data_IF_825483601160
#
_entry.id   IF_825483601160
#
_cell.length_a   1.000
_cell.length_b   1.000
_cell.length_c   1.000
_cell.angle_alpha   90.00
_cell.angle_beta   90.00
_cell.angle_gamma   90.00
#
_symmetry.space_group_name_H-M   'P 1'
#
loop_
_entity.id
_entity.type
_entity.pdbx_description
1 polymer ?
#
# COMPACT_ATOMS: atom_id res chain seq x y z
N UNK A 1 -10.05 42.73 36.04
CA UNK A 1 -9.08 41.87 35.05
C UNK A 1 -9.28 40.60 35.57
N UNK A 2 -9.45 39.68 35.25
CA UNK A 2 -9.24 37.86 35.37
C UNK A 2 -8.52 37.44 35.00
N UNK A 3 -7.57 36.28 35.85
CA UNK A 3 -6.44 36.05 35.56
C UNK A 3 -6.96 34.57 34.34
N UNK A 4 -5.99 34.35 33.25
CA UNK A 4 -6.56 33.43 31.98
C UNK A 4 -6.03 31.95 32.41
N UNK A 5 -5.21 31.62 33.09
CA UNK A 5 -4.63 30.75 33.56
C UNK A 5 -5.15 29.10 34.00
N UNK A 6 -6.18 28.96 34.70
CA UNK A 6 -6.76 27.91 35.03
C UNK A 6 -8.49 27.74 35.07
N UNK A 7 -8.07 27.11 33.66
CA UNK A 7 -9.63 25.77 33.82
C UNK A 7 -9.88 25.00 32.93
N UNK A 8 -9.20 23.95 32.98
CA UNK A 8 -9.14 22.35 32.52
C UNK A 8 -10.40 22.33 31.63
N UNK A 9 -10.13 21.04 30.69
CA UNK A 9 -10.95 20.71 30.47
C UNK A 9 -10.95 19.86 28.88
N UNK A 10 -10.43 18.45 29.24
CA UNK A 10 -10.87 17.43 27.90
C UNK A 10 -11.42 17.63 26.64
N UNK A 11 -10.45 17.89 26.09
CA UNK A 11 -9.80 17.30 24.63
C UNK A 11 -9.96 15.92 24.81
N UNK A 12 -11.38 15.55 24.44
CA UNK A 12 -11.68 14.06 23.91
C UNK A 12 -11.56 14.06 22.23
N UNK A 13 -10.84 13.95 22.14
CA UNK A 13 -10.33 13.50 20.18
C UNK A 13 -12.03 12.78 19.78
N UNK A 14 -12.24 13.63 18.87
CA UNK A 14 -13.26 13.53 17.94
C UNK A 14 -12.92 11.89 17.41
N UNK A 15 -13.83 10.90 17.44
CA UNK A 15 -13.21 9.67 16.22
C UNK A 15 -12.83 10.05 15.05
N UNK A 16 -11.84 9.74 14.38
CA UNK A 16 -11.41 9.70 12.95
C UNK A 16 -12.77 9.38 11.75
N UNK A 17 -13.65 8.48 12.27
CA UNK A 17 -14.40 7.78 11.31
C UNK A 17 -15.57 8.75 11.21
N UNK A 18 -15.96 9.83 11.66
CA UNK A 18 -17.05 10.81 11.17
C UNK A 18 -17.01 11.43 10.06
N UNK A 19 -14.93 12.03 9.72
CA UNK A 19 -14.98 12.66 8.76
C UNK A 19 -15.33 11.98 7.05
N UNK A 20 -15.25 10.86 7.32
CA UNK A 20 -15.15 9.70 6.02
C UNK A 20 -16.30 9.91 5.22
N UNK A 21 -17.34 9.78 5.86
CA UNK A 21 -18.76 9.87 5.92
C UNK A 21 -19.28 11.13 4.66
N UNK A 22 -18.51 11.94 5.13
CA UNK A 22 -19.36 13.05 4.33
C UNK A 22 -18.19 13.48 2.77
N UNK A 23 -17.17 13.10 2.54
CA UNK A 23 -16.16 12.66 1.69
C UNK A 23 -16.87 12.23 0.38
N UNK A 24 -17.37 10.99 0.80
CA UNK A 24 -18.26 10.00 -0.14
C UNK A 24 -19.24 10.64 -1.10
N UNK A 25 -20.03 11.20 -0.23
CA UNK A 25 -21.75 11.81 -1.58
C UNK A 25 -20.78 12.39 -2.77
N UNK A 26 -20.20 13.91 -2.02
CA UNK A 26 -20.09 14.61 -3.69
C UNK A 26 -18.79 14.06 -4.87
N UNK A 27 -17.79 12.76 -4.08
CA UNK A 27 -17.02 11.64 -5.33
C UNK A 27 -18.36 10.65 -5.42
N UNK A 28 -18.56 10.51 -5.10
CA UNK A 28 -20.06 9.25 -5.77
C UNK A 28 -20.52 9.93 -7.13
N UNK A 29 -21.11 11.10 -6.99
CA UNK A 29 -21.31 11.99 -7.68
C UNK A 29 -20.98 12.09 -9.45
N UNK A 30 -20.00 12.34 -8.95
CA UNK A 30 -18.55 12.63 -10.23
C UNK A 30 -18.30 11.41 -10.91
N UNK A 31 -18.44 10.20 -10.39
CA UNK A 31 -18.12 8.83 -10.79
C UNK A 31 -19.02 8.45 -11.88
N UNK A 32 -20.76 8.76 -11.66
CA UNK A 32 -21.53 8.14 -12.53
C UNK A 32 -21.64 8.87 -13.65
N UNK A 33 -21.31 10.10 -13.57
CA UNK A 33 -20.63 10.55 -15.22
C UNK A 33 -19.76 9.74 -16.19
N UNK A 34 -18.93 9.65 -15.56
CA UNK A 34 -17.17 8.88 -15.98
C UNK A 34 -17.98 7.37 -16.60
N UNK A 35 -19.35 7.00 -15.49
CA UNK A 35 -19.82 5.74 -15.92
C UNK A 35 -20.81 5.50 -17.18
N UNK A 36 -21.24 6.54 -17.36
CA UNK A 36 -22.09 6.28 -18.78
C UNK A 36 -21.41 6.18 -20.00
N UNK A 37 -20.06 6.48 -19.94
CA UNK A 37 -18.83 6.16 -20.90
C UNK A 37 -18.59 5.43 -21.61
N UNK A 38 -18.29 4.17 -20.01
CA UNK A 38 -17.23 2.87 -19.91
C UNK A 38 -18.55 1.82 -20.45
N UNK A 39 -20.03 1.91 -20.27
CA UNK A 39 -20.45 0.81 -20.49
C UNK A 39 -20.58 -0.04 -21.76
N UNK A 40 -20.14 0.81 -22.60
CA UNK A 40 -20.04 -0.12 -24.17
C UNK A 40 -19.28 -0.92 -23.97
N UNK A 41 -17.95 -1.43 -23.58
CA UNK A 41 -17.11 -2.05 -23.91
C UNK A 41 -17.29 -3.41 -22.70
N UNK A 42 -17.83 -3.64 -21.60
CA UNK A 42 -18.02 -4.29 -20.39
C UNK A 42 -18.34 -5.68 -20.74
N UNK A 43 -18.50 -6.12 -21.83
CA UNK A 43 -18.94 -7.27 -22.46
C UNK A 43 -17.97 -8.43 -23.01
N UNK A 44 -16.51 -7.94 -22.94
CA UNK A 44 -15.58 -8.64 -23.25
C UNK A 44 -14.97 -10.35 -22.07
N UNK A 45 -15.35 -11.24 -22.44
CA UNK A 45 -14.89 -12.10 -22.00
C UNK A 45 -13.30 -11.92 -21.40
N UNK A 46 -12.36 -11.35 -20.03
CA UNK A 46 -11.24 -11.16 -20.13
C UNK A 46 -10.41 -12.41 -20.03
N UNK A 47 -9.53 -12.73 -20.90
CA UNK A 47 -8.54 -14.08 -20.95
C UNK A 47 -7.97 -14.14 -19.53
N UNK A 48 -7.37 -12.78 -19.41
CA UNK A 48 -6.18 -12.56 -17.92
C UNK A 48 -7.37 -11.55 -17.14
N UNK A 49 -6.70 -11.80 -15.76
CA UNK A 49 -7.16 -10.45 -14.86
C UNK A 49 -6.20 -9.39 -14.75
N UNK A 50 -6.82 -8.20 -15.10
CA UNK A 50 -5.77 -7.41 -15.02
C UNK A 50 -5.71 -6.66 -13.97
N UNK A 51 -4.40 -6.63 -13.69
CA UNK A 51 -3.88 -6.08 -12.21
C UNK A 51 -3.85 -4.39 -12.06
N UNK A 52 -3.73 -3.34 -12.12
CA UNK A 52 -3.12 -1.88 -11.89
C UNK A 52 -2.14 -1.90 -10.71
N UNK A 53 -0.80 -1.43 -10.53
CA UNK A 53 0.21 -1.47 -9.57
C UNK A 53 0.28 -0.03 -9.70
N UNK A 54 -0.34 1.02 -8.97
CA UNK A 54 0.13 2.14 -8.73
C UNK A 54 1.08 2.14 -8.22
N UNK A 55 2.03 3.10 -9.29
CA UNK A 55 3.56 3.56 -9.04
C UNK A 55 3.92 4.77 -8.61
N UNK A 56 4.69 5.10 -7.64
CA UNK A 56 5.37 6.77 -8.09
C UNK A 56 6.42 6.48 -7.20
N UNK A 57 7.34 6.38 -8.72
CA UNK A 57 9.23 6.82 -8.18
C UNK A 57 9.63 5.47 -7.71
N UNK A 58 8.77 4.44 -7.81
CA UNK A 58 9.15 3.31 -7.02
C UNK A 58 9.73 2.03 -8.37
N UNK A 59 11.31 1.08 -8.66
CA UNK A 59 11.65 0.51 -10.03
C UNK A 59 11.89 -0.99 -9.20
N UNK A 60 12.48 -1.20 -8.03
CA UNK A 60 12.63 -2.77 -7.70
C UNK A 60 11.16 -3.28 -7.93
N UNK A 61 10.35 -3.20 -6.65
CA UNK A 61 9.27 -3.10 -6.23
C UNK A 61 8.22 -3.43 -7.36
N UNK A 62 7.70 -2.70 -8.21
CA UNK A 62 6.57 -2.36 -9.03
C UNK A 62 7.44 -4.18 -10.29
N UNK A 63 8.17 -3.95 -10.22
CA UNK A 63 9.30 -4.64 -11.05
C UNK A 63 8.90 -6.08 -10.63
N UNK A 64 9.03 -6.03 -9.52
CA UNK A 64 9.14 -7.71 -9.04
C UNK A 64 7.76 -8.27 -9.07
N UNK A 65 6.96 -7.58 -8.53
CA UNK A 65 5.38 -7.72 -8.65
C UNK A 65 5.08 -8.40 -9.40
N UNK A 66 5.36 -7.05 -10.61
CA UNK A 66 5.04 -7.44 -12.17
C UNK A 66 5.40 -9.23 -12.95
N UNK A 67 6.74 -9.78 -12.31
CA UNK A 67 7.11 -10.76 -12.82
C UNK A 67 6.25 -11.63 -11.61
N UNK A 68 5.83 -11.51 -10.91
CA UNK A 68 4.89 -12.75 -10.32
C UNK A 68 3.65 -12.70 -10.78
N UNK A 69 3.19 -11.40 -10.97
CA UNK A 69 1.67 -11.70 -12.07
C UNK A 69 1.45 -12.60 -12.88
N UNK A 70 2.66 -12.51 -13.43
CA UNK A 70 2.95 -13.14 -14.81
C UNK A 70 2.21 -14.77 -14.73
N UNK A 71 3.05 -15.08 -13.58
CA UNK A 71 2.86 -16.50 -12.98
C UNK A 71 1.69 -16.91 -12.34
N UNK A 72 0.68 -15.66 -11.79
CA UNK A 72 -0.49 -16.19 -12.05
C UNK A 72 -1.30 -15.81 -13.26
N UNK A 73 -1.20 -15.89 -13.78
CA UNK A 73 -2.05 -15.42 -15.22
C UNK A 73 -2.45 -14.13 -15.13
N UNK A 74 -2.07 -12.92 -14.62
CA UNK A 74 -2.73 -11.85 -13.94
C UNK A 74 -2.34 -10.94 -15.02
N UNK A 75 -2.71 -10.08 -15.97
CA UNK A 75 -1.77 -9.03 -17.02
C UNK A 75 -1.50 -7.76 -15.92
N UNK A 76 -0.23 -7.70 -15.52
CA UNK A 76 0.06 -6.26 -14.83
C UNK A 76 0.14 -4.99 -15.64
N UNK A 77 -0.52 -3.86 -15.27
CA UNK A 77 -0.50 -2.61 -16.15
C UNK A 77 -0.01 -1.64 -14.41
N UNK A 78 1.38 -0.87 -15.20
CA UNK A 78 1.43 0.13 -14.38
C UNK A 78 0.96 1.40 -14.33
N UNK A 79 0.77 2.03 -13.65
CA UNK A 79 -0.14 3.20 -13.42
C UNK A 79 0.70 4.32 -12.69
N UNK A 80 1.37 4.57 -13.86
CA UNK A 80 2.36 5.92 -13.47
C UNK A 80 1.93 7.33 -12.82
N UNK A 81 2.51 7.30 -11.62
CA UNK A 81 1.18 8.51 -11.10
C UNK A 81 2.00 9.68 -10.82
N UNK A 82 2.59 10.34 -12.31
CA UNK A 82 3.61 11.04 -12.35
C UNK A 82 5.35 10.75 -11.73
N UNK A 83 5.58 9.67 -12.12
CA UNK A 83 7.21 9.46 -11.64
C UNK A 83 8.34 10.70 -12.27
N UNK A 84 9.30 10.85 -11.51
CA UNK A 84 10.37 11.60 -11.85
C UNK A 84 11.85 10.86 -11.81
N UNK A 85 11.47 9.71 -11.29
CA UNK A 85 12.78 8.77 -11.29
C UNK A 85 13.40 8.31 -12.09
N UNK A 86 14.73 8.70 -12.97
CA UNK A 86 15.40 8.48 -14.18
C UNK A 86 15.24 6.70 -14.37
N UNK A 87 15.95 6.22 -13.39
CA UNK A 87 16.12 4.25 -13.71
C UNK A 87 14.82 4.40 -13.67
N UNK A 88 13.55 4.71 -13.23
CA UNK A 88 12.48 3.97 -13.20
C UNK A 88 11.99 4.45 -15.14
N UNK A 89 12.51 5.56 -15.66
CA UNK A 89 11.62 6.47 -16.47
C UNK A 89 12.53 5.28 -17.83
N UNK A 90 13.61 4.91 -18.08
CA UNK A 90 14.23 4.02 -18.97
C UNK A 90 13.88 3.11 -18.85
N UNK A 91 13.43 2.52 -18.07
CA UNK A 91 12.78 0.91 -17.76
C UNK A 91 11.44 1.00 -18.13
N UNK A 92 10.29 2.10 -17.71
CA UNK A 92 9.50 2.08 -18.58
C UNK A 92 9.37 2.14 -20.23
N UNK A 93 10.64 2.64 -20.68
CA UNK A 93 10.56 3.04 -22.13
C UNK A 93 10.73 1.42 -22.26
N UNK A 94 11.21 0.47 -22.09
CA UNK A 94 11.75 -0.70 -22.47
C UNK A 94 11.02 -2.06 -22.39
N UNK A 95 10.20 -1.77 -20.77
CA UNK A 95 9.91 -2.93 -20.13
C UNK A 95 8.42 -3.68 -20.92
N UNK A 96 8.03 -5.04 -20.61
CA UNK A 96 7.36 -5.76 -21.23
C UNK A 96 6.12 -5.53 -21.15
N UNK A 97 5.58 -4.57 -20.44
CA UNK A 97 4.45 -4.62 -19.42
C UNK A 97 3.34 -3.06 -20.10
N UNK A 98 2.37 -3.08 -19.61
CA UNK A 98 1.53 -1.96 -20.40
C UNK A 98 1.95 -0.44 -19.33
N UNK A 99 2.02 0.32 -19.39
CA UNK A 99 2.03 1.93 -18.47
C UNK A 99 1.34 2.51 -19.15
N UNK A 100 0.80 2.84 -18.21
CA UNK A 100 -0.44 3.94 -18.35
C UNK A 100 0.20 5.34 -17.30
N UNK A 101 0.78 6.12 -18.58
CA UNK A 101 1.41 7.75 -17.24
C UNK A 101 0.81 8.61 -17.36
N UNK A 102 0.40 8.75 -16.11
CA UNK A 102 -0.89 10.06 -15.28
C UNK A 102 0.28 11.68 -15.83
N UNK A 103 -1.00 12.55 -15.99
CA UNK A 103 0.02 14.10 -16.03
C UNK A 103 0.31 14.35 -14.33
N UNK A 104 -0.70 14.17 -13.64
CA UNK A 104 -0.65 14.53 -12.47
C UNK A 104 -1.19 13.42 -11.18
N UNK A 105 0.01 13.66 -10.10
CA UNK A 105 -0.22 12.59 -8.87
C UNK A 105 -1.40 12.49 -8.19
N UNK A 106 -2.14 11.25 -8.62
CA UNK A 106 -3.40 11.49 -8.15
C UNK A 106 -3.53 10.76 -6.40
N UNK A 107 -2.49 10.19 -6.14
CA UNK A 107 -2.39 9.07 -4.68
C UNK A 107 -3.01 7.80 -4.85
N UNK A 108 -3.14 7.08 -4.10
CA UNK A 108 -3.66 6.21 -3.94
C UNK A 108 -4.91 5.64 -4.37
N UNK A 109 -5.79 6.72 -4.63
CA UNK A 109 -6.96 7.05 -5.69
C UNK A 109 -6.61 7.30 -7.10
N UNK A 110 -5.55 7.44 -7.26
CA UNK A 110 -4.99 7.19 -9.02
C UNK A 110 -5.94 6.42 -9.68
N UNK A 111 -6.21 5.10 -9.74
CA UNK A 111 -7.18 4.20 -10.72
C UNK A 111 -8.34 4.53 -10.82
N UNK A 112 -9.12 5.24 -9.92
CA UNK A 112 -10.47 5.45 -10.03
C UNK A 112 -10.57 6.85 -10.68
N UNK A 113 -9.76 8.26 -9.53
CA UNK A 113 -9.93 9.54 -10.00
C UNK A 113 -9.50 9.10 -11.79
N UNK A 114 -8.34 8.76 -12.39
CA UNK A 114 -8.03 8.61 -13.75
C UNK A 114 -8.90 8.04 -14.57
N UNK A 115 -10.06 7.37 -14.15
CA UNK A 115 -11.14 6.62 -14.72
C UNK A 115 -10.72 5.20 -15.30
N UNK A 116 -9.01 4.85 -15.30
CA UNK A 116 -8.39 3.78 -15.72
C UNK A 116 -9.44 2.06 -15.32
N UNK A 117 -9.32 2.62 -13.86
CA UNK A 117 -9.99 1.20 -13.23
C UNK A 117 -11.63 0.63 -14.05
N UNK A 118 -12.50 1.49 -14.78
CA UNK A 118 -13.56 1.69 -14.97
C UNK A 118 -13.25 1.26 -16.25
N UNK A 119 -12.35 1.07 -17.21
CA UNK A 119 -12.06 0.25 -18.33
C UNK A 119 -11.30 -0.65 -18.56
N UNK A 120 -10.92 -1.43 -17.15
CA UNK A 120 -10.40 -2.95 -17.00
C UNK A 120 -11.15 -4.23 -17.94
N UNK A 121 -12.47 -4.25 -17.09
CA UNK A 121 -13.46 -5.18 -17.53
C UNK A 121 -14.55 -5.23 -16.43
N UNK A 122 -14.79 -6.57 -15.89
CA UNK A 122 -15.63 -6.95 -14.80
C UNK A 122 -14.75 -6.75 -13.56
N UNK A 123 -13.58 -8.16 -13.75
CA UNK A 123 -12.89 -8.45 -12.43
C UNK A 123 -11.91 -7.56 -12.63
N UNK A 124 -10.81 -6.81 -11.91
CA UNK A 124 -9.65 -6.48 -11.52
C UNK A 124 -8.94 -6.48 -10.54
N UNK A 125 -7.59 -6.34 -10.12
CA UNK A 125 -7.06 -6.27 -9.67
C UNK A 125 -6.51 -5.06 -8.95
N UNK A 126 -5.96 -4.48 -7.64
CA UNK A 126 -5.57 -3.09 -7.44
C UNK A 126 -4.73 -3.29 -6.96
N UNK A 127 -3.30 -2.55 -6.59
CA UNK A 127 -2.40 -2.91 -5.62
C UNK A 127 -1.30 -1.66 -5.70
N UNK A 128 -1.12 -0.52 -4.54
CA UNK A 128 0.61 -0.40 -4.74
C UNK A 128 1.70 -1.34 -5.35
N UNK A 129 2.96 -0.57 -5.31
CA UNK A 129 3.88 -1.76 -5.69
C UNK A 129 4.55 -2.37 -4.19
N UNK A 130 4.54 -2.00 -3.24
CA UNK A 130 5.37 -2.08 -1.99
C UNK A 130 4.83 -3.64 -1.51
N UNK A 131 4.17 -4.76 -2.21
CA UNK A 131 4.03 -5.80 -1.31
C UNK A 131 4.88 -6.83 -2.42
N UNK A 132 5.66 -7.73 -1.47
CA UNK A 132 6.53 -8.84 -1.50
C UNK A 132 4.91 -10.34 -1.71
N UNK A 133 4.83 -10.70 -2.60
CA UNK A 133 3.92 -11.95 -3.26
C UNK A 133 4.73 -13.04 -3.54
N UNK A 134 6.04 -12.95 -3.58
CA UNK A 134 6.86 -13.85 -3.31
C UNK A 134 6.40 -15.32 -2.68
N UNK A 135 6.38 -16.72 -2.98
CA UNK A 135 5.51 -17.87 -2.04
C UNK A 135 4.25 -18.03 -1.87
N UNK A 136 3.94 -17.36 -2.28
CA UNK A 136 1.70 -16.77 -2.48
C UNK A 136 2.15 -17.65 -3.59
N UNK A 137 0.76 -19.26 -3.34
CA UNK A 137 0.51 -20.30 -4.80
C UNK A 137 -0.04 -19.06 -5.37
N UNK A 138 0.15 -19.54 -6.67
CA UNK A 138 -0.37 -19.07 -8.46
C UNK A 138 -1.60 -19.26 -8.37
N UNK A 139 -2.39 -19.68 -8.08
CA UNK A 139 -4.31 -19.76 -7.86
C UNK A 139 -4.65 -19.03 -6.87
N UNK A 140 -3.84 -17.90 -6.53
CA UNK A 140 -4.56 -16.79 -5.41
C UNK A 140 -6.25 -15.73 -5.83
N UNK A 141 -5.38 -15.15 -7.66
CA UNK A 141 -6.43 -14.70 -8.25
C UNK A 141 -7.94 -15.25 -8.08
N UNK A 142 -7.67 -16.96 -8.45
CA UNK A 142 -8.69 -17.76 -8.51
C UNK A 142 -9.74 -18.09 -7.36
N UNK A 143 -8.57 -18.35 -6.19
CA UNK A 143 -9.51 -18.29 -5.04
C UNK A 143 -9.85 -16.87 -4.20
N UNK A 144 -9.20 -15.88 -4.35
CA UNK A 144 -9.85 -14.28 -4.08
C UNK A 144 -11.38 -14.20 -4.83
N UNK A 145 -11.70 -14.99 -6.55
CA UNK A 145 -12.55 -14.93 -7.42
C UNK A 145 -13.72 -15.70 -6.68
N UNK A 146 -13.47 -16.33 -6.28
CA UNK A 146 -14.26 -17.64 -5.98
C UNK A 146 -15.55 -17.13 -4.94
N UNK A 147 -14.01 -16.49 -3.92
CA UNK A 147 -14.94 -15.70 -2.15
C UNK A 147 -15.73 -14.73 -2.43
N UNK A 148 -15.05 -13.64 -3.79
CA UNK A 148 -16.25 -12.64 -4.29
C UNK A 148 -17.32 -12.65 -4.61
N UNK A 149 -17.43 -14.16 -5.88
CA UNK A 149 -18.59 -14.40 -6.41
C UNK A 149 -19.28 -15.04 -5.10
N UNK A 150 -18.83 -15.63 -3.99
CA UNK A 150 -19.41 -16.30 -2.85
C UNK A 150 -20.86 -15.22 -2.42
N UNK A 151 -20.12 -14.11 -1.43
CA UNK A 151 -20.23 -13.30 -1.29
C UNK A 151 -20.99 -11.57 -1.99
N UNK A 152 -22.37 -11.65 -2.09
CA UNK A 152 -22.77 -9.90 -3.03
C UNK A 152 -22.43 -9.24 -2.67
N UNK A 153 -22.53 -8.90 -1.19
CA UNK A 153 -21.96 -8.15 -0.06
C UNK A 153 -20.83 -7.27 -0.52
N UNK A 154 -19.86 -8.19 -0.90
CA UNK A 154 -18.30 -7.37 -1.04
C UNK A 154 -18.04 -6.61 -2.44
N UNK A 155 -17.25 -5.88 -2.34
CA UNK A 155 -16.88 -5.05 -3.31
C UNK A 155 -15.46 -5.96 -3.96
N UNK A 156 -14.98 -6.17 -2.92
CA UNK A 156 -13.41 -6.86 -3.17
C UNK A 156 -13.29 -8.23 -1.77
N UNK A 157 -12.19 -8.79 -2.82
CA UNK A 157 -11.19 -9.03 -1.67
C UNK A 157 -9.75 -9.18 -1.94
N UNK A 158 -8.78 -9.13 -0.94
CA UNK A 158 -7.54 -8.81 -0.71
C UNK A 158 -6.68 -10.46 -0.01
N UNK A 159 -5.21 -10.14 -0.41
CA UNK A 159 -4.67 -10.51 0.61
C UNK A 159 -4.49 -10.15 1.58
N UNK A 160 -4.38 -11.60 2.51
CA UNK A 160 -3.93 -11.21 4.33
C UNK A 160 -2.51 -10.59 4.22
N UNK A 161 -1.73 -9.65 5.25
CA UNK A 161 -0.99 -9.14 5.41
C UNK A 161 0.25 -9.59 6.42
N UNK A 162 1.23 -9.95 6.43
CA UNK A 162 2.10 -10.65 7.04
C UNK A 162 2.65 -9.82 8.38
N UNK A 163 1.76 -10.05 9.68
CA UNK A 163 2.25 -9.79 10.61
C UNK A 163 3.10 -10.62 11.70
N UNK A 164 3.43 -12.15 11.48
CA UNK A 164 3.92 -12.68 12.80
C UNK A 164 5.26 -12.86 12.51
N UNK A 165 6.30 -12.72 11.17
CA UNK A 165 6.94 -12.58 10.56
C UNK A 165 8.03 -10.90 10.79
N UNK A 166 7.54 -10.36 11.61
CA UNK A 166 7.98 -8.59 11.53
C UNK A 166 9.01 -8.57 12.46
N UNK A 167 10.34 -8.06 11.80
CA UNK A 167 11.29 -7.21 12.56
C UNK A 167 11.52 -6.49 13.68
N UNK A 168 12.40 -6.12 14.60
CA UNK A 168 12.28 -5.68 15.98
C UNK A 168 12.18 -4.41 15.66
N UNK A 169 11.04 -3.48 15.30
CA UNK A 169 11.68 -2.13 14.46
C UNK A 169 10.16 -1.33 15.37
N UNK A 170 10.53 -0.01 15.45
CA UNK A 170 9.10 0.56 15.54
C UNK A 170 8.40 0.87 14.64
N UNK A 171 8.52 0.97 13.35
CA UNK A 171 7.75 0.70 12.27
C UNK A 171 6.53 -1.05 12.16
N UNK A 172 7.80 -1.66 12.23
CA UNK A 172 7.34 -3.42 12.19
C UNK A 172 6.26 -3.39 13.68
N UNK A 173 6.06 -3.10 14.83
CA UNK A 173 5.58 -3.18 15.90
C UNK A 173 4.07 -2.24 15.48
N UNK A 174 4.30 -0.60 15.39
CA UNK A 174 2.95 -0.21 14.32
C UNK A 174 1.94 -1.24 13.39
N UNK A 175 3.10 -1.70 12.44
CA UNK A 175 2.00 -2.42 11.85
C UNK A 175 1.40 -3.81 12.09
N UNK A 176 2.18 -4.54 13.36
CA UNK A 176 1.55 -5.41 13.81
C UNK A 176 0.32 -4.99 14.82
N UNK A 177 0.64 -3.61 15.99
CA UNK A 177 -0.57 -3.19 16.51
C UNK A 177 -1.80 -3.26 15.61
N UNK A 178 -1.46 -2.55 14.03
CA UNK A 178 -2.75 -1.82 13.46
C UNK A 178 -3.53 -3.58 12.69
N UNK A 179 -2.21 -4.00 11.90
CA UNK A 179 -2.88 -5.04 11.66
C UNK A 179 -3.76 -6.26 12.02
N UNK A 180 -3.56 -6.39 13.65
CA UNK A 180 -3.69 -7.29 14.44
C UNK A 180 -4.98 -8.12 14.27
N UNK A 181 -5.97 -6.76 14.35
CA UNK A 181 -7.62 -6.25 14.39
C UNK A 181 -8.57 -7.33 12.85
N UNK A 182 -7.65 -7.49 12.23
CA UNK A 182 -8.05 -7.75 10.73
C UNK A 182 -7.66 -9.08 10.63
N UNK A 183 -7.10 -9.64 11.58
CA UNK A 183 -7.26 -11.46 11.60
C UNK A 183 -7.93 -11.83 12.64
N UNK A 184 -9.17 -11.06 13.42
CA UNK A 184 -10.31 -11.60 14.82
C UNK A 184 -11.38 -12.08 14.05
N UNK A 185 -11.96 -11.69 13.26
CA UNK A 185 -12.90 -11.57 12.79
C UNK A 185 -13.61 -13.09 11.13
N UNK A 186 -12.93 -14.31 11.68
CA UNK A 186 -13.34 -15.36 10.63
C UNK A 186 -14.41 -15.87 10.22
N UNK A 187 -15.07 -15.56 8.73
CA UNK A 187 -15.91 -15.47 8.09
C UNK A 187 -16.02 -16.82 7.26
N UNK A 188 -15.02 -17.27 6.69
CA UNK A 188 -15.06 -18.68 6.15
C UNK A 188 -13.66 -19.41 6.15
N UNK A 189 -13.56 -20.93 5.51
CA UNK A 189 -12.49 -21.57 5.99
C UNK A 189 -11.35 -20.71 4.86
N UNK A 190 -10.40 -20.26 5.19
CA UNK A 190 -9.45 -19.07 4.71
C UNK A 190 -9.66 -17.83 4.59
N UNK A 191 -10.71 -16.89 5.38
CA UNK A 191 -10.46 -15.90 5.54
C UNK A 191 -11.46 -14.71 6.15
N UNK A 192 -11.32 -13.40 6.55
CA UNK A 192 -11.20 -13.37 7.32
C UNK A 192 -12.62 -12.04 6.69
N UNK A 193 -13.32 -11.48 7.49
CA UNK A 193 -13.95 -9.84 7.33
C UNK A 193 -12.99 -8.30 7.89
N UNK A 194 -12.31 -7.72 6.92
CA UNK A 194 -11.62 -7.12 7.32
C UNK A 194 -11.09 -6.05 6.59
N UNK A 195 -11.12 -4.73 6.28
CA UNK A 195 -11.37 -3.97 5.66
C UNK A 195 -9.93 -3.71 4.68
N UNK A 196 -10.20 -3.54 3.55
CA UNK A 196 -8.67 -3.76 2.52
C UNK A 196 -8.89 -2.28 2.20
N UNK A 197 -7.44 -1.44 2.00
CA UNK A 197 -7.35 -0.22 1.55
C UNK A 197 -6.52 -0.64 -0.28
N UNK A 198 -5.37 -0.38 -0.30
CA UNK A 198 -4.65 -0.48 -2.03
C UNK A 198 -3.72 -1.35 -1.70
N UNK A 199 -3.88 -2.49 -0.47
CA UNK A 199 -3.06 -3.78 -0.62
C UNK A 199 -3.85 -4.26 -1.93
N UNK A 200 -2.97 -5.40 -2.71
CA UNK A 200 -3.36 -6.31 -3.49
C UNK A 200 -4.73 -7.25 -3.33
N UNK A 201 -5.27 -6.14 -4.21
CA UNK A 201 -7.17 -7.00 -3.84
C UNK A 201 -7.73 -7.23 -5.48
N UNK A 202 -8.68 -7.95 -5.20
CA UNK A 202 -9.50 -7.92 -6.71
C UNK A 202 -10.69 -7.17 -6.44
N UNK A 203 -11.60 -7.04 -7.15
CA UNK A 203 -12.64 -6.05 -7.18
C UNK A 203 -13.46 -6.44 -8.22
N UNK A 204 -14.79 -6.21 -8.05
CA UNK A 204 -15.84 -6.35 -9.34
C UNK A 204 -16.54 -4.80 -9.61
N UNK A 205 -16.25 -4.67 -10.90
CA UNK A 205 -16.39 -3.55 -11.46
C UNK A 205 -17.99 -2.81 -11.47
N UNK A 206 -18.93 -4.57 -11.48
CA UNK A 206 -20.50 -4.14 -11.34
C UNK A 206 -20.89 -3.42 -10.05
N UNK A 207 -19.76 -3.91 -8.66
CA UNK A 207 -20.54 -3.94 -7.24
C UNK A 207 -19.70 -2.19 -7.09
N UNK A 208 -20.12 -1.06 -7.80
CA UNK A 208 -19.79 0.34 -7.33
C UNK A 208 -19.96 0.72 -6.30
N UNK A 209 -21.59 0.39 -6.04
CA UNK A 209 -22.37 0.83 -5.57
C UNK A 209 -22.44 -0.13 -3.73
N UNK A 210 -21.83 -0.95 -3.95
CA UNK A 210 -21.30 -1.80 -2.46
C UNK A 210 -20.23 -0.49 -1.70
N UNK A 211 -20.11 -0.99 -0.61
CA UNK A 211 -19.41 0.14 0.22
C UNK A 211 -17.82 -0.26 0.06
N UNK A 212 -17.06 0.79 -0.33
CA UNK A 212 -15.62 0.55 -0.95
C UNK A 212 -14.96 -0.50 -0.08
N UNK A 213 -15.30 -0.34 1.74
CA UNK A 213 -14.36 -1.18 2.59
C UNK A 213 -15.18 -2.38 3.29
N UNK A 214 -15.77 -2.71 2.30
CA UNK A 214 -16.91 -4.43 2.21
C UNK A 214 -15.90 -5.02 1.99
N UNK A 215 -14.96 -5.70 2.30
CA UNK A 215 -14.13 -6.85 1.99
C UNK A 215 -13.82 -8.01 2.96
N UNK A 216 -13.25 -8.76 2.49
CA UNK A 216 -12.24 -10.24 3.09
C UNK A 216 -10.69 -9.95 2.45
N UNK A 217 -10.22 -10.37 3.74
CA UNK A 217 -8.97 -10.80 3.87
C UNK A 217 -8.56 -12.32 3.34
N UNK A 218 -7.84 -12.76 3.20
CA UNK A 218 -7.35 -13.85 2.93
C UNK A 218 -6.57 -14.21 3.81
N UNK A 219 -6.42 -15.87 4.65
CA UNK A 219 -5.49 -16.26 5.59
C UNK A 219 -4.60 -17.35 4.89
N UNK A 220 -3.64 -17.47 5.52
CA UNK A 220 -2.50 -18.09 4.88
C UNK A 220 -2.71 -19.77 3.94
N UNK A 221 -2.06 -20.01 2.59
CA UNK A 221 -1.11 -19.27 2.75
C UNK A 221 -1.22 -18.14 1.34
N UNK A 222 -2.45 -17.68 1.42
CA UNK A 222 -2.51 -16.38 0.57
C UNK A 222 -1.98 -14.73 1.75
N UNK A 223 -1.17 -14.85 1.68
CA UNK A 223 -0.68 -13.62 2.74
C UNK A 223 0.68 -12.96 1.86
N UNK A 224 0.74 -11.54 2.09
CA UNK A 224 1.68 -10.69 1.41
C UNK A 224 2.54 -10.11 2.49
N UNK A 225 3.80 -9.75 2.69
CA UNK A 225 4.39 -9.37 3.00
C UNK A 225 4.63 -7.90 2.25
N UNK A 226 4.48 -6.73 3.60
CA UNK A 226 4.28 -4.98 3.05
C UNK A 226 5.45 -4.85 3.35
N UNK A 227 6.29 -4.76 1.96
CA UNK A 227 7.59 -4.08 2.02
C UNK A 227 8.22 -3.00 2.93
N UNK A 228 7.74 -1.79 2.88
CA UNK A 228 8.34 -1.27 3.92
C UNK A 228 8.41 -1.87 5.46
N UNK A 229 7.54 -2.90 6.02
CA UNK A 229 7.46 -2.81 7.16
C UNK A 229 9.00 -4.03 7.61
N UNK A 230 9.40 -4.44 6.59
CA UNK A 230 10.73 -5.00 6.66
C UNK A 230 11.86 -4.77 6.12
N UNK A 231 11.79 -3.59 6.08
CA UNK A 231 13.16 -2.56 5.92
C UNK A 231 13.69 -2.53 7.39
N UNK A 232 15.20 -2.59 6.90
CA UNK A 232 16.48 -2.90 8.18
C UNK A 232 17.11 -2.24 7.41
N UNK A 233 18.36 -1.19 8.26
CA UNK A 233 19.37 -0.88 7.83
C UNK A 233 19.53 0.34 6.99
N UNK A 234 20.43 0.41 6.19
CA UNK A 234 20.95 1.76 5.38
C UNK A 234 20.22 1.81 4.24
N UNK A 235 19.67 2.78 4.14
CA UNK A 235 18.63 3.19 3.01
C UNK A 235 19.65 2.97 1.42
N UNK A 236 18.63 2.44 0.47
CA UNK A 236 19.33 2.68 -0.78
C UNK A 236 19.27 3.96 -1.56
N UNK A 237 19.83 3.92 -2.71
CA UNK A 237 19.80 5.37 -3.67
C UNK A 237 18.54 5.21 -3.68
N UNK A 238 17.72 3.95 -4.50
CA UNK A 238 15.99 4.25 -4.62
C UNK A 238 15.17 4.70 -3.44
N UNK A 239 15.38 4.41 -1.81
CA UNK A 239 14.71 5.04 -0.80
C UNK A 239 14.84 5.89 -0.80
N UNK A 240 16.10 6.50 -0.78
CA UNK A 240 16.29 7.89 -0.58
C UNK A 240 15.88 8.69 -1.32
N UNK A 241 15.86 8.31 -2.84
CA UNK A 241 14.79 9.01 -3.84
C UNK A 241 13.41 9.32 -3.17
N UNK A 242 13.03 7.86 -3.11
CA UNK A 242 11.30 8.17 -2.63
C UNK A 242 11.20 9.14 -1.78
N UNK A 243 11.78 8.80 -0.56
CA UNK A 243 11.21 9.83 0.56
C UNK A 243 11.77 10.82 0.53
N UNK A 244 12.91 11.46 -0.30
CA UNK A 244 12.44 12.80 -0.68
C UNK A 244 11.89 13.59 -2.01
N UNK A 245 10.93 12.40 -2.43
CA UNK A 245 10.23 12.79 -3.35
C UNK A 245 8.90 13.19 -3.00
N UNK A 246 8.53 12.56 -1.89
CA UNK A 246 7.01 12.64 -1.32
C UNK A 246 6.73 13.68 -0.77
N UNK A 247 5.87 14.64 -0.73
CA UNK A 247 5.46 16.14 -0.56
C UNK A 247 4.79 15.94 0.50
N UNK A 248 4.24 14.47 1.15
CA UNK A 248 2.99 14.06 1.99
C UNK A 248 3.38 13.20 2.79
N UNK A 249 3.84 12.43 3.44
CA UNK A 249 4.44 11.77 4.57
C UNK A 249 3.02 10.52 4.81
N UNK A 250 3.11 8.89 4.02
CA UNK A 250 2.34 8.14 4.21
C UNK A 250 2.23 8.06 5.77
N UNK A 251 1.59 7.07 6.07
CA UNK A 251 1.42 6.04 7.57
C UNK A 251 2.59 5.03 7.48
N UNK A 252 3.03 4.57 6.69
CA UNK A 252 4.55 3.36 6.50
C UNK A 252 5.78 4.30 6.00
N UNK A 253 5.80 5.27 5.63
CA UNK A 253 6.94 6.21 4.76
C UNK A 253 7.94 6.52 6.44
N UNK A 254 8.17 5.54 7.22
CA UNK A 254 9.22 5.95 7.89
C UNK A 254 9.86 5.06 7.90
N UNK A 255 11.61 5.93 8.33
CA UNK A 255 12.48 5.57 8.50
C UNK A 255 12.95 5.88 9.24
N UNK A 256 13.29 4.42 10.14
CA UNK A 256 14.10 4.46 11.50
C UNK A 256 15.63 4.72 11.13
N UNK A 257 16.28 6.10 11.89
CA UNK A 257 17.47 6.32 11.62
C UNK A 257 18.29 5.39 12.06
N UNK A 258 19.28 4.72 11.73
CA UNK A 258 20.53 3.77 12.42
C UNK A 258 20.89 4.54 13.61
N UNK A 259 21.39 4.26 14.98
CA UNK A 259 21.71 4.83 15.83
C UNK A 259 23.37 5.41 15.66
N UNK A 260 23.34 6.98 15.81
CA UNK A 260 24.78 7.07 15.31
C UNK A 260 25.58 6.61 16.37
N UNK A 261 26.66 5.77 16.03
CA UNK A 261 27.80 5.44 16.64
C UNK A 261 28.48 6.27 16.65
N UNK A 262 28.50 6.93 17.96
CA UNK A 262 29.34 7.78 18.12
C UNK A 262 30.97 7.62 17.99
N UNK A 263 31.88 8.64 17.12
CA UNK A 263 33.22 8.21 16.75
C UNK A 263 33.77 8.14 18.06
N UNK A 264 34.94 6.77 18.30
CA UNK A 264 35.77 6.51 19.61
C UNK A 264 36.42 7.92 19.24
N UNK A 265 36.35 9.00 20.69
CA UNK A 265 37.27 9.90 20.72
C UNK A 265 38.46 9.01 21.22
N UNK A 266 39.39 9.01 20.55
CA UNK A 266 40.96 8.08 21.18
C UNK A 266 41.11 9.77 21.82
N UNK A 267 41.55 10.02 23.06
CA UNK A 267 41.78 11.05 23.64
C UNK A 267 43.05 10.01 24.41
N UNK A 268 44.54 10.11 23.37
CA UNK A 268 45.49 9.53 24.18
C UNK A 268 46.19 10.75 25.31
N UNK A 269 45.69 10.34 26.58
CA UNK A 269 46.63 11.08 27.51
C UNK A 269 48.03 10.45 27.47
N UNK A 270 48.76 11.37 27.02
CA UNK A 270 49.99 11.30 27.62
C UNK A 270 50.72 11.62 29.28
N UNK A 271 51.01 10.91 29.59
CA UNK A 271 51.03 11.29 31.16
C UNK A 271 52.15 11.57 31.49
N UNK A 272 52.87 13.06 31.89
CA UNK A 272 53.73 14.02 32.19
C UNK A 272 53.94 13.38 33.59
N UNK A 273 54.75 13.07 33.92
CA UNK A 273 55.76 12.39 35.38
C UNK A 273 55.87 14.03 35.93
N UNK A 274 55.23 14.08 37.65
CA UNK A 274 55.98 14.76 38.37
C UNK A 274 56.62 14.63 39.47
N UNK A 275 57.71 14.21 39.09
CA UNK A 275 58.76 14.04 40.16
C UNK A 275 58.51 15.15 40.97
N UNK A 276 58.66 14.69 42.52
CA UNK A 276 59.87 15.81 43.77
C UNK A 276 59.64 14.94 44.58
N UNK A 277 60.97 14.88 45.04
CA UNK A 277 61.80 14.22 46.26
C UNK A 277 62.98 15.32 46.53
N UNK A 278 63.68 15.53 47.57
CA UNK A 278 62.75 15.23 48.75
C UNK A 278 62.59 16.55 49.41
#
# INVERSE_FOLDING_TARGET
MIDPTKESDAKTSLPQQIGERFWTNYYYARMRLLRRLSRRRRAQTQERIPALVINYNRLTWPKAMCEVLETWNVEPILLDNKSTYPPLLEWYANCPYKVIRLKHNLGHLAPWKSGVAYQLGKYYMVSDPDLDLGGIPSDAPERLLRQLQSCPNLRKVGLGLEIQDLPDTEIAKSAREWESKFWADRVSEGFFEAMVDTTMALYDAEREEVDFFAAHRSDYPYVAKHLPWHQVGELTEEESYYLKSITKRTHWSYVEAAPISEPANQVQRQGTDLQKTP
#
